data_IF_212676450777
#
_entry.id   IF_212676450777
#
_cell.length_a   1.000
_cell.length_b   1.000
_cell.length_c   1.000
_cell.angle_alpha   90.00
_cell.angle_beta   90.00
_cell.angle_gamma   90.00
#
_symmetry.space_group_name_H-M   'P 1'
#
loop_
_entity.id
_entity.type
_entity.pdbx_description
1 polymer ?
#
# COMPACT_ATOMS: atom_id res chain seq x y z
N UNK A 1 -40.44 8.59 -28.50
CA UNK A 1 -39.63 9.63 -27.53
C UNK A 1 -38.93 9.32 -26.15
N UNK A 2 -37.87 8.18 -26.48
CA UNK A 2 -37.49 8.08 -25.26
C UNK A 2 -36.31 9.05 -24.84
N UNK A 3 -36.14 9.61 -23.68
CA UNK A 3 -35.61 10.61 -22.86
C UNK A 3 -34.46 9.95 -22.49
N UNK A 4 -33.57 9.86 -23.67
CA UNK A 4 -31.98 9.86 -23.18
C UNK A 4 -31.77 10.95 -22.30
N UNK A 5 -31.35 10.50 -20.81
CA UNK A 5 -30.79 11.59 -19.95
C UNK A 5 -29.39 11.29 -20.02
N UNK A 6 -28.85 11.82 -20.63
CA UNK A 6 -27.50 12.54 -20.78
C UNK A 6 -26.80 12.63 -19.28
N UNK A 7 -26.37 11.56 -19.14
CA UNK A 7 -25.67 11.70 -17.90
C UNK A 7 -24.21 12.76 -17.89
N UNK A 8 -24.39 13.26 -18.12
CA UNK A 8 -23.04 14.35 -17.93
C UNK A 8 -22.18 13.86 -16.91
N UNK A 9 -21.11 12.83 -17.11
CA UNK A 9 -19.59 12.61 -16.74
C UNK A 9 -19.08 13.98 -17.15
N UNK A 10 -19.40 14.79 -16.02
CA UNK A 10 -17.96 15.80 -16.10
C UNK A 10 -17.04 15.30 -15.47
N UNK A 11 -16.31 15.09 -16.40
CA UNK A 11 -14.90 14.58 -16.49
C UNK A 11 -13.74 15.31 -15.40
N UNK A 12 -13.87 15.25 -13.92
CA UNK A 12 -13.39 15.72 -13.11
C UNK A 12 -11.85 14.62 -13.38
N UNK A 13 -11.18 15.20 -14.08
CA UNK A 13 -9.73 14.58 -14.39
C UNK A 13 -8.81 15.49 -12.89
N UNK A 14 -9.34 14.43 -11.96
CA UNK A 14 -8.33 14.63 -10.44
C UNK A 14 -7.21 14.22 -10.62
N UNK A 15 -6.38 14.54 -11.61
CA UNK A 15 -4.34 14.87 -11.47
C UNK A 15 -4.23 14.30 -10.43
N UNK A 16 -4.16 12.99 -9.85
CA UNK A 16 -3.63 12.68 -8.16
C UNK A 16 -2.09 12.86 -8.21
N UNK A 17 -1.72 14.16 -8.24
CA UNK A 17 -0.34 14.33 -8.64
C UNK A 17 0.55 13.73 -7.17
N UNK A 18 0.90 12.90 -7.25
CA UNK A 18 1.25 12.19 -5.96
C UNK A 18 2.40 13.34 -5.09
N UNK A 19 2.02 14.47 -4.03
CA UNK A 19 2.59 15.70 -3.83
C UNK A 19 3.77 14.96 -3.13
N UNK A 20 5.36 15.31 -3.75
CA UNK A 20 6.04 16.14 -3.08
C UNK A 20 5.37 18.06 -3.09
N UNK A 21 5.45 18.69 -1.75
CA UNK A 21 4.58 19.60 -1.91
C UNK A 21 5.45 20.28 -3.09
N UNK A 22 4.75 20.95 -4.42
CA UNK A 22 5.10 22.17 -5.02
C UNK A 22 3.99 22.88 -5.03
N UNK A 23 4.04 24.10 -4.49
CA UNK A 23 3.39 24.93 -4.45
C UNK A 23 3.41 26.15 -5.81
N UNK A 24 2.81 26.26 -6.08
CA UNK A 24 2.43 27.44 -7.68
C UNK A 24 1.45 28.66 -7.04
N UNK A 25 2.15 29.07 -8.05
CA UNK A 25 2.42 30.71 -7.64
C UNK A 25 1.54 31.16 -9.06
N UNK A 26 -0.14 31.54 -8.62
CA UNK A 26 -1.17 31.84 -9.49
C UNK A 26 -0.74 32.91 -10.57
N UNK A 27 0.17 34.23 -10.04
CA UNK A 27 0.31 35.14 -10.45
C UNK A 27 1.28 35.42 -11.28
N UNK A 28 2.13 34.07 -11.59
CA UNK A 28 3.37 34.43 -12.66
C UNK A 28 4.05 33.59 -13.51
N UNK A 29 2.74 32.03 -13.31
CA UNK A 29 2.95 31.22 -14.12
C UNK A 29 3.79 30.24 -14.35
N UNK A 30 4.77 30.45 -13.35
CA UNK A 30 5.85 29.89 -13.34
C UNK A 30 5.84 28.81 -12.26
N UNK A 31 6.75 27.48 -12.50
CA UNK A 31 6.79 26.44 -11.39
C UNK A 31 8.26 26.67 -10.44
N UNK A 32 7.83 27.16 -9.12
CA UNK A 32 8.93 27.38 -8.26
C UNK A 32 8.99 25.71 -7.93
N UNK A 33 9.97 25.50 -8.06
CA UNK A 33 11.23 24.16 -7.74
C UNK A 33 11.25 24.93 -6.37
N UNK A 34 10.85 24.63 -5.00
CA UNK A 34 11.28 24.95 -3.94
C UNK A 34 12.44 24.04 -3.54
N UNK A 35 13.57 24.51 -4.25
CA UNK A 35 15.02 23.83 -3.02
C UNK A 35 15.16 24.02 -2.03
N UNK A 36 14.56 22.99 -1.13
CA UNK A 36 15.47 22.95 0.34
C UNK A 36 16.38 22.85 0.44
N UNK A 37 16.85 24.40 0.27
CA UNK A 37 18.26 24.64 0.63
C UNK A 37 18.64 24.34 1.99
N UNK A 38 18.30 23.30 2.72
CA UNK A 38 19.32 22.88 3.73
C UNK A 38 19.91 23.87 4.43
N UNK A 39 19.87 24.90 4.71
CA UNK A 39 20.53 26.04 5.33
C UNK A 39 21.52 25.30 6.86
N UNK A 40 22.64 24.72 5.98
CA UNK A 40 23.61 24.68 6.83
C UNK A 40 23.55 24.90 9.13
N UNK A 41 22.75 24.07 9.74
CA UNK A 41 23.22 23.99 10.64
C UNK A 41 24.28 23.78 11.44
N UNK A 42 25.11 24.34 11.53
CA UNK A 42 26.74 24.06 11.96
C UNK A 42 26.33 24.23 13.86
N UNK A 43 25.83 22.93 14.43
CA UNK A 43 25.90 22.96 15.13
C UNK A 43 27.28 22.16 16.25
N UNK A 44 28.07 23.42 16.47
CA UNK A 44 29.03 22.87 17.28
C UNK A 44 28.58 22.52 18.91
N UNK A 45 28.34 21.57 19.48
CA UNK A 45 27.73 20.81 20.48
C UNK A 45 29.11 20.53 21.22
N UNK A 46 29.99 21.16 21.79
CA UNK A 46 31.25 20.78 22.59
C UNK A 46 30.57 20.63 24.09
N UNK A 47 30.29 19.65 24.47
CA UNK A 47 29.84 19.44 26.43
C UNK A 47 30.75 18.39 26.30
N UNK A 48 31.60 18.88 27.04
CA UNK A 48 32.87 18.19 27.90
C UNK A 48 32.05 18.79 29.57
N UNK A 49 31.44 17.60 30.14
CA UNK A 49 30.65 17.65 31.40
C UNK A 49 31.44 16.60 32.00
N UNK A 50 33.00 16.79 32.41
CA UNK A 50 33.08 15.92 33.85
C UNK A 50 33.21 16.81 34.91
N UNK A 51 32.33 16.15 36.04
CA UNK A 51 32.08 16.68 37.10
C UNK A 51 32.05 15.50 38.05
N UNK A 52 33.42 15.84 38.74
CA UNK A 52 33.95 14.98 40.11
C UNK A 52 32.90 15.55 41.53
N UNK A 53 32.00 14.89 41.91
CA UNK A 53 31.62 15.50 43.00
C UNK A 53 30.89 14.44 43.95
N UNK A 54 30.55 13.50 45.05
CA UNK A 54 32.17 14.03 45.97
C UNK A 54 30.26 14.37 47.10
N UNK A 55 30.09 13.78 47.97
CA UNK A 55 29.74 13.83 49.48
C UNK A 55 27.88 13.54 49.54
N UNK A 56 27.46 12.52 50.19
CA UNK A 56 27.59 12.26 51.37
C UNK A 56 26.01 12.84 52.17
N UNK A 57 25.45 11.90 52.80
CA UNK A 57 24.47 12.65 54.33
C UNK A 57 23.37 11.10 54.22
N UNK A 58 23.45 10.35 54.76
CA UNK A 58 22.50 10.46 56.08
C UNK A 58 21.43 10.11 56.20
N UNK A 59 20.62 8.83 56.44
CA UNK A 59 21.01 8.18 57.37
C UNK A 59 19.52 7.83 58.11
N UNK A 60 19.38 6.04 58.28
CA UNK A 60 18.58 6.02 59.27
C UNK A 60 18.91 4.32 58.62
N UNK A 61 19.63 3.44 60.04
CA UNK A 61 19.01 3.35 61.42
C UNK A 61 18.77 2.26 61.48
N UNK A 62 19.86 0.81 61.82
CA UNK A 62 19.33 -0.56 62.16
C UNK A 62 20.66 -1.17 62.49
N UNK A 63 21.06 -0.89 63.61
CA UNK A 63 22.36 -1.69 64.54
C UNK A 63 21.71 -3.07 64.45
N UNK A 64 21.95 -4.22 64.33
CA UNK A 64 22.50 -5.47 64.95
C UNK A 64 23.79 -5.94 64.50
N UNK A 65 24.55 -6.08 65.51
CA UNK A 65 25.77 -7.26 65.84
C UNK A 65 26.99 -7.40 65.54
N UNK A 66 27.64 -6.59 66.95
CA UNK A 66 29.11 -7.29 67.34
C UNK A 66 29.44 -8.68 66.77
N UNK A 67 31.23 -8.24 66.46
CA UNK A 67 32.46 -9.24 65.83
C UNK A 67 33.53 -8.85 65.35
N UNK A 68 34.40 -8.57 66.02
CA UNK A 68 35.80 -8.36 65.80
C UNK A 68 36.38 -9.50 65.10
N UNK A 69 36.10 -10.31 64.23
CA UNK A 69 37.12 -11.38 63.83
C UNK A 69 38.72 -11.32 62.74
N UNK A 70 39.79 -11.02 63.36
CA UNK A 70 40.56 -11.14 62.74
C UNK A 70 41.31 -12.48 62.70
N UNK A 71 41.45 -13.25 61.17
CA UNK A 71 41.68 -15.04 61.18
C UNK A 71 42.46 -14.88 59.63
N UNK A 72 44.02 -14.41 59.51
CA UNK A 72 44.62 -15.14 58.14
C UNK A 72 44.67 -16.70 58.55
N UNK A 73 44.15 -17.39 57.85
CA UNK A 73 44.59 -18.95 57.54
C UNK A 73 44.14 -19.56 55.57
N UNK A 74 45.29 -19.79 55.35
CA UNK A 74 45.81 -21.06 54.45
C UNK A 74 44.50 -21.72 53.80
N UNK A 75 44.67 -21.71 52.52
CA UNK A 75 44.65 -23.62 52.15
C UNK A 75 43.89 -24.17 51.12
N UNK A 76 44.52 -24.10 49.64
CA UNK A 76 44.04 -25.72 48.54
C UNK A 76 42.87 -26.30 48.60
N UNK A 77 42.38 -25.72 47.26
CA UNK A 77 41.98 -27.25 46.90
C UNK A 77 41.69 -27.54 45.16
N UNK A 78 42.09 -27.94 44.04
CA UNK A 78 41.51 -27.65 42.82
C UNK A 78 40.71 -28.66 43.21
N UNK A 79 39.67 -28.54 42.92
CA UNK A 79 38.33 -29.89 42.87
C UNK A 79 37.95 -30.16 40.98
N UNK A 80 38.69 -30.85 40.52
CA UNK A 80 38.30 -32.00 39.07
C UNK A 80 37.38 -32.54 40.05
N UNK A 81 35.97 -33.15 39.42
CA UNK A 81 34.97 -34.23 40.10
C UNK A 81 33.48 -33.51 39.85
N UNK A 82 32.93 -34.05 38.76
CA UNK A 82 31.20 -34.23 39.20
C UNK A 82 30.73 -34.25 37.95
N UNK A 83 31.01 -34.97 36.97
CA UNK A 83 29.64 -36.21 36.03
C UNK A 83 28.74 -36.62 37.05
N UNK A 84 27.80 -36.11 36.96
CA UNK A 84 26.65 -37.06 37.42
C UNK A 84 25.40 -37.29 36.27
N UNK A 85 25.37 -37.93 35.73
CA UNK A 85 24.65 -39.03 34.89
C UNK A 85 23.70 -39.52 35.49
N UNK A 86 22.05 -39.09 35.21
CA UNK A 86 20.97 -40.08 36.12
C UNK A 86 19.80 -39.10 36.13
N UNK A 87 19.12 -38.68 35.30
CA UNK A 87 17.54 -39.51 35.46
C UNK A 87 17.32 -39.79 33.75
N UNK A 88 17.34 -40.55 33.52
CA UNK A 88 16.58 -41.34 32.08
C UNK A 88 14.82 -40.88 32.43
N UNK A 89 14.22 -40.13 31.79
CA UNK A 89 13.30 -39.99 31.27
C UNK A 89 13.28 -39.87 29.82
N UNK A 90 12.82 -41.55 29.12
CA UNK A 90 12.44 -41.56 27.89
C UNK A 90 11.19 -40.45 27.83
N UNK A 91 11.29 -38.85 28.14
CA UNK A 91 10.29 -38.39 27.91
C UNK A 91 10.81 -37.62 26.39
N UNK A 92 9.70 -37.94 25.42
CA UNK A 92 10.09 -37.46 23.88
C UNK A 92 9.91 -35.63 24.48
N UNK A 93 10.80 -35.24 24.36
CA UNK A 93 11.27 -33.47 24.84
C UNK A 93 10.28 -32.89 23.28
N UNK A 94 9.24 -32.83 23.58
CA UNK A 94 8.35 -31.84 23.00
C UNK A 94 8.48 -30.46 23.59
N UNK A 95 9.79 -30.03 23.19
CA UNK A 95 10.34 -28.53 23.57
C UNK A 95 11.71 -27.70 23.10
N UNK A 96 12.37 -28.53 22.01
CA UNK A 96 13.40 -27.58 21.70
C UNK A 96 13.48 -26.99 20.33
N UNK A 97 12.68 -26.27 20.35
CA UNK A 97 12.42 -24.98 19.15
C UNK A 97 12.35 -23.73 19.74
N UNK A 98 11.97 -23.45 21.06
CA UNK A 98 11.99 -21.98 21.97
C UNK A 98 13.49 -21.72 21.95
N UNK A 99 14.43 -22.41 22.20
CA UNK A 99 15.99 -21.94 22.18
C UNK A 99 16.17 -21.27 20.91
N UNK A 100 15.78 -22.29 19.66
CA UNK A 100 16.08 -21.41 18.50
C UNK A 100 15.44 -20.24 17.87
N UNK A 101 14.13 -20.06 18.17
CA UNK A 101 13.38 -18.41 18.11
C UNK A 101 14.27 -17.72 19.43
N UNK A 102 14.32 -18.40 20.40
CA UNK A 102 14.91 -16.71 21.28
C UNK A 102 16.01 -16.40 21.01
N UNK A 103 17.31 -17.30 20.54
CA UNK A 103 18.31 -17.08 19.70
C UNK A 103 18.42 -16.37 18.78
N UNK A 104 17.04 -16.75 17.26
CA UNK A 104 16.98 -16.37 16.21
C UNK A 104 16.54 -14.36 16.56
N UNK A 105 15.45 -14.31 17.49
CA UNK A 105 14.92 -12.97 18.10
C UNK A 105 15.95 -12.20 18.55
N UNK A 106 17.05 -12.43 19.26
CA UNK A 106 18.26 -11.82 19.85
C UNK A 106 17.89 -10.76 20.17
N UNK A 107 18.30 -9.44 19.21
CA UNK A 107 18.06 -7.84 19.26
C UNK A 107 16.74 -7.38 19.39
N UNK A 108 15.73 -8.42 18.24
CA UNK A 108 14.43 -7.95 17.87
C UNK A 108 13.53 -8.19 19.38
N UNK A 109 14.15 -8.60 20.71
CA UNK A 109 13.41 -8.37 21.87
C UNK A 109 13.01 -7.24 22.42
N UNK A 110 13.83 -5.97 21.84
CA UNK A 110 13.70 -4.58 21.95
C UNK A 110 12.06 -4.26 21.38
N UNK A 111 11.42 -5.29 20.40
CA UNK A 111 9.78 -5.07 20.39
C UNK A 111 9.14 -4.82 21.65
N UNK A 112 9.52 -5.40 22.57
CA UNK A 112 9.20 -5.49 23.69
C UNK A 112 8.82 -3.50 24.98
N UNK A 113 9.67 -2.60 23.75
CA UNK A 113 9.96 -1.55 24.47
C UNK A 113 8.66 -0.96 24.18
N UNK A 114 7.94 0.19 25.27
CA UNK A 114 7.08 1.07 25.08
C UNK A 114 6.47 1.87 23.62
N UNK A 115 5.71 1.95 23.63
CA UNK A 115 5.59 3.45 22.32
C UNK A 115 6.47 4.61 22.88
N UNK A 116 6.49 4.42 24.00
CA UNK A 116 7.10 6.04 24.85
C UNK A 116 9.18 6.14 24.48
N UNK A 117 9.41 4.56 24.94
CA UNK A 117 10.45 4.41 24.75
C UNK A 117 11.10 3.94 23.20
N UNK A 118 10.22 3.91 22.49
CA UNK A 118 10.47 3.60 21.17
C UNK A 118 10.74 5.20 20.43
N UNK A 119 10.00 6.20 20.81
CA UNK A 119 9.41 7.67 20.43
C UNK A 119 11.26 8.15 20.62
N UNK A 120 11.93 7.84 21.62
CA UNK A 120 12.84 8.33 22.45
C UNK A 120 14.45 7.92 22.02
N UNK A 121 14.39 6.49 22.04
CA UNK A 121 15.24 6.06 21.16
C UNK A 121 16.46 6.23 20.42
N UNK A 122 17.92 5.57 20.55
CA UNK A 122 18.57 6.40 19.84
C UNK A 122 18.64 5.76 18.45
N UNK A 123 18.29 6.50 17.51
CA UNK A 123 18.19 5.73 15.98
C UNK A 123 19.19 4.17 16.31
N UNK A 124 20.65 4.13 16.36
CA UNK A 124 21.05 3.07 16.17
C UNK A 124 21.24 1.81 17.06
N UNK A 125 20.19 2.43 18.39
CA UNK A 125 20.00 1.41 19.23
C UNK A 125 19.20 0.47 18.73
N UNK A 126 18.72 -0.94 19.97
CA UNK A 126 18.00 -2.24 19.09
C UNK A 126 16.76 -1.57 19.00
N UNK A 127 16.22 -0.97 20.11
CA UNK A 127 14.79 -0.03 19.80
C UNK A 127 14.50 0.79 19.00
N UNK A 128 15.53 1.70 18.37
CA UNK A 128 15.19 2.58 17.41
C UNK A 128 15.19 2.33 16.17
N UNK A 129 16.50 1.04 15.90
CA UNK A 129 15.94 0.24 14.40
C UNK A 129 14.36 -0.15 14.70
N UNK A 130 14.02 -1.04 15.70
CA UNK A 130 12.61 -1.63 15.97
C UNK A 130 11.98 -0.53 15.16
N UNK A 131 11.64 0.72 15.90
CA UNK A 131 10.72 1.95 15.84
C UNK A 131 11.04 2.34 14.29
N UNK A 132 11.95 2.24 13.80
CA UNK A 132 12.44 2.43 12.07
C UNK A 132 11.50 1.42 11.27
N UNK A 133 11.59 -0.37 11.67
CA UNK A 133 11.06 -1.03 10.97
C UNK A 133 9.60 -0.62 11.44
N UNK A 134 8.58 -0.27 12.36
CA UNK A 134 7.65 -0.38 12.73
C UNK A 134 6.89 0.82 11.79
N UNK A 135 7.49 2.49 11.76
CA UNK A 135 7.62 2.98 10.69
C UNK A 135 7.66 2.51 9.43
N UNK A 136 8.24 1.87 8.86
CA UNK A 136 8.43 2.02 7.65
C UNK A 136 7.44 0.28 7.10
N UNK A 137 7.18 -0.57 8.31
CA UNK A 137 6.26 -1.46 7.85
C UNK A 137 4.91 -0.22 7.76
N UNK A 138 4.44 0.30 8.19
CA UNK A 138 3.26 1.21 8.44
C UNK A 138 3.22 1.49 6.83
N UNK A 139 4.28 2.87 6.73
CA UNK A 139 4.31 3.07 5.14
C UNK A 139 3.87 1.87 3.92
N UNK A 140 4.68 0.41 4.65
CA UNK A 140 4.31 -0.63 3.33
C UNK A 140 2.73 -0.66 3.41
N UNK A 141 1.73 -0.86 4.33
CA UNK A 141 0.72 -0.93 4.33
C UNK A 141 -0.21 -0.08 3.91
N UNK A 142 0.48 1.11 4.29
CA UNK A 142 -0.67 2.63 3.41
C UNK A 142 -0.31 2.54 1.94
N UNK A 143 0.63 2.08 1.45
CA UNK A 143 1.00 1.78 0.00
C UNK A 143 0.24 0.89 -0.93
N UNK A 144 0.42 -0.32 -0.02
CA UNK A 144 -0.61 -1.74 -0.54
C UNK A 144 -1.96 -1.61 -0.57
N UNK A 145 -2.45 -0.76 0.63
CA UNK A 145 -3.77 -0.71 0.15
C UNK A 145 -4.21 0.87 -0.10
N UNK A 146 -3.05 1.72 -0.85
CA UNK A 146 -3.36 2.47 -1.97
C UNK A 146 -3.29 2.27 -3.60
N UNK A 147 -2.11 1.00 -3.40
CA UNK A 147 -1.97 -0.17 -5.06
C UNK A 147 -3.92 -0.50 -5.15
N UNK A 148 -3.96 -1.00 -3.52
CA UNK A 148 -5.44 -1.80 -3.96
C UNK A 148 -6.43 -0.85 -4.62
N UNK A 149 -6.86 0.23 -4.28
CA UNK A 149 -7.57 1.09 -4.24
C UNK A 149 -7.42 1.98 -5.97
N UNK A 150 -6.07 1.66 -6.22
CA UNK A 150 -5.82 2.06 -7.41
C UNK A 150 -6.21 1.22 -8.64
N UNK A 151 -5.85 -0.23 -8.49
CA UNK A 151 -5.96 -1.34 -8.61
C UNK A 151 -7.65 -1.38 -9.17
N UNK A 152 -8.57 -0.98 -8.19
CA UNK A 152 -9.79 -1.25 -8.16
C UNK A 152 -10.23 -0.22 -8.91
N UNK A 153 -10.05 0.84 -9.51
CA UNK A 153 -10.10 2.15 -9.91
C UNK A 153 -9.95 2.12 -11.63
N UNK A 154 -8.67 1.35 -11.69
CA UNK A 154 -8.56 0.86 -13.16
C UNK A 154 -9.52 -0.07 -13.45
N UNK A 155 -9.55 -1.33 -12.61
CA UNK A 155 -10.88 -1.65 -13.64
C UNK A 155 -12.18 -1.52 -13.32
N UNK A 156 -12.68 -0.76 -13.00
CA UNK A 156 -13.54 0.25 -13.25
C UNK A 156 -13.60 1.06 -14.64
N UNK A 157 -12.51 1.85 -14.73
CA UNK A 157 -11.88 2.82 -15.75
C UNK A 157 -12.09 1.32 -17.28
N UNK A 158 -11.51 0.47 -16.99
CA UNK A 158 -11.39 -0.61 -18.23
C UNK A 158 -13.20 -1.35 -18.17
N UNK A 159 -14.03 -1.13 -17.35
CA UNK A 159 -15.25 -1.30 -17.72
C UNK A 159 -16.43 -0.50 -18.33
N UNK A 160 -16.14 0.92 -17.99
CA UNK A 160 -16.63 2.18 -18.20
C UNK A 160 -16.01 1.86 -20.23
N UNK A 161 -15.07 1.47 -20.40
CA UNK A 161 -14.34 1.85 -21.91
C UNK A 161 -15.25 0.80 -22.45
N UNK A 162 -15.38 -0.50 -22.00
CA UNK A 162 -16.31 -1.58 -22.53
C UNK A 162 -17.71 -1.19 -23.48
N UNK A 163 -18.16 -0.37 -21.87
CA UNK A 163 -19.68 0.33 -22.20
C UNK A 163 -19.41 1.37 -23.14
N UNK A 164 -18.89 2.04 -23.35
CA UNK A 164 -18.70 3.12 -24.54
C UNK A 164 -18.33 2.83 -25.83
N UNK A 165 -17.65 1.73 -25.92
CA UNK A 165 -17.23 1.44 -26.94
C UNK A 165 -18.74 -0.10 -27.64
N UNK A 166 -19.31 -0.21 -26.86
CA UNK A 166 -20.68 -0.84 -26.50
C UNK A 166 -21.42 0.40 -27.35
N UNK A 167 -21.74 0.95 -26.86
CA UNK A 167 -22.65 2.28 -26.86
C UNK A 167 -22.20 2.88 -28.75
N UNK A 168 -20.93 3.11 -28.92
CA UNK A 168 -19.97 3.73 -30.25
C UNK A 168 -20.38 2.80 -31.06
N UNK A 169 -20.65 1.65 -30.65
CA UNK A 169 -20.47 0.22 -32.04
C UNK A 169 -22.13 0.49 -32.45
N UNK A 170 -23.20 0.68 -31.47
CA UNK A 170 -24.50 0.79 -31.39
C UNK A 170 -25.06 2.16 -32.52
N UNK A 171 -24.37 3.41 -31.76
CA UNK A 171 -24.91 4.38 -32.38
C UNK A 171 -24.12 3.93 -34.03
N UNK A 172 -22.99 3.98 -34.57
CA UNK A 172 -22.43 3.60 -35.81
C UNK A 172 -23.25 2.71 -36.38
N UNK A 173 -24.05 1.73 -36.22
CA UNK A 173 -24.61 0.99 -36.33
C UNK A 173 -26.16 1.60 -36.92
N UNK A 174 -26.70 2.48 -36.15
CA UNK A 174 -28.04 3.08 -36.47
C UNK A 174 -27.94 4.21 -37.19
N UNK A 175 -26.70 5.17 -37.56
CA UNK A 175 -25.58 5.65 -38.63
C UNK A 175 -26.04 5.06 -40.16
N UNK A 176 -25.34 3.82 -39.72
CA UNK A 176 -25.50 2.90 -41.57
C UNK A 176 -26.70 2.99 -42.02
N UNK A 177 -27.20 2.44 -40.89
CA UNK A 177 -28.79 2.06 -41.25
C UNK A 177 -29.51 3.03 -41.66
N UNK A 178 -29.50 3.92 -41.29
CA UNK A 178 -30.00 5.85 -41.72
C UNK A 178 -29.79 6.39 -42.91
N UNK A 179 -28.25 6.02 -42.92
CA UNK A 179 -27.61 6.58 -44.29
C UNK A 179 -28.33 5.56 -45.61
N UNK A 180 -28.29 4.24 -45.74
CA UNK A 180 -28.71 3.55 -46.24
C UNK A 180 -30.39 3.50 -47.07
N UNK A 181 -31.20 3.47 -45.68
CA UNK A 181 -32.24 4.44 -45.82
C UNK A 181 -32.81 5.91 -46.55
N UNK A 182 -32.18 6.69 -46.33
CA UNK A 182 -31.93 7.92 -47.23
C UNK A 182 -31.63 7.93 -48.55
N UNK A 183 -30.53 6.89 -49.01
CA UNK A 183 -30.17 6.32 -50.74
C UNK A 183 -31.08 5.75 -51.05
N UNK A 184 -31.91 4.85 -50.26
CA UNK A 184 -32.51 4.30 -51.42
C UNK A 184 -34.12 5.30 -51.64
N UNK A 185 -34.91 6.05 -50.49
CA UNK A 185 -35.24 7.24 -50.90
C UNK A 185 -35.22 7.96 -52.18
N UNK A 186 -33.85 8.82 -52.22
CA UNK A 186 -33.21 9.59 -53.04
C UNK A 186 -33.22 8.75 -54.49
N UNK A 187 -32.86 7.37 -54.06
CA UNK A 187 -33.12 6.46 -55.53
C UNK A 187 -34.62 6.22 -55.98
N UNK A 188 -35.70 6.23 -55.33
CA UNK A 188 -37.08 6.40 -55.50
C UNK A 188 -37.46 7.86 -55.89
N UNK A 189 -36.80 8.89 -55.03
CA UNK A 189 -36.92 10.51 -55.71
C UNK A 189 -36.48 10.79 -56.91
N UNK A 190 -35.38 9.97 -57.61
CA UNK A 190 -34.74 9.98 -58.96
C UNK A 190 -35.71 9.35 -59.68
N UNK A 191 -36.22 8.51 -59.37
CA UNK A 191 -37.32 7.30 -60.44
C UNK A 191 -38.34 8.35 -60.59
N UNK A 192 -39.28 9.10 -59.69
CA UNK A 192 -40.35 10.11 -60.23
C UNK A 192 -39.81 11.40 -59.54
N UNK A 193 -39.50 12.66 -60.44
CA UNK A 193 -39.09 13.28 -60.15
C UNK A 193 -40.22 14.36 -59.76
N UNK A 194 -41.58 14.10 -60.38
CA UNK A 194 -42.36 14.71 -59.87
C UNK A 194 -43.40 14.97 -58.96
N UNK A 195 -43.06 13.69 -58.23
CA UNK A 195 -43.27 13.43 -56.98
C UNK A 195 -42.74 14.08 -55.81
N UNK A 196 -43.05 15.33 -55.60
CA UNK A 196 -41.94 16.51 -54.27
C UNK A 196 -42.61 16.01 -52.97
N UNK A 197 -43.53 15.23 -52.79
CA UNK A 197 -43.36 14.55 -51.52
C UNK A 197 -42.66 13.67 -51.12
N UNK A 198 -41.74 12.79 -51.96
CA UNK A 198 -41.05 11.66 -52.47
C UNK A 198 -39.57 12.32 -52.11
N UNK A 199 -39.25 13.45 -52.62
CA UNK A 199 -38.26 14.57 -52.83
C UNK A 199 -37.92 15.11 -51.29
N UNK A 200 -39.14 15.48 -50.67
CA UNK A 200 -38.78 15.72 -49.50
C UNK A 200 -38.61 15.15 -48.39
N UNK A 201 -39.42 13.71 -48.56
CA UNK A 201 -39.19 12.89 -47.31
C UNK A 201 -37.52 12.32 -47.83
N UNK A 202 -36.91 11.97 -48.67
CA UNK A 202 -35.29 11.59 -48.82
C UNK A 202 -34.93 13.39 -48.40
N UNK A 203 -34.85 14.51 -48.36
CA UNK A 203 -34.32 15.26 -47.86
C UNK A 203 -34.01 15.65 -46.67
N UNK A 204 -35.42 15.03 -45.76
CA UNK A 204 -35.45 14.53 -44.21
C UNK A 204 -34.56 13.08 -44.17
N UNK A 205 -34.64 12.41 -44.64
CA UNK A 205 -34.32 11.22 -44.24
C UNK A 205 -32.67 11.35 -44.68
N UNK A 206 -31.82 12.26 -45.64
CA UNK A 206 -30.88 12.44 -45.34
C UNK A 206 -30.27 13.52 -44.30
N UNK A 207 -31.09 14.45 -43.88
CA UNK A 207 -30.69 14.93 -42.63
C UNK A 207 -31.23 14.51 -41.35
N UNK A 208 -31.78 13.14 -41.03
CA UNK A 208 -31.70 12.39 -39.79
C UNK A 208 -30.23 11.56 -40.06
N UNK A 209 -30.23 11.09 -41.42
CA UNK A 209 -28.64 10.54 -41.87
C UNK A 209 -27.60 11.19 -41.17
N UNK A 210 -27.41 12.59 -41.45
CA UNK A 210 -26.33 13.30 -40.92
C UNK A 210 -26.10 13.36 -39.45
N UNK A 211 -27.39 13.55 -38.95
CA UNK A 211 -27.61 13.71 -37.51
C UNK A 211 -26.94 12.02 -36.78
N UNK A 212 -27.29 10.94 -37.24
CA UNK A 212 -26.57 9.93 -36.80
C UNK A 212 -26.03 9.67 -37.24
N UNK A 213 -24.96 10.34 -38.29
CA UNK A 213 -23.56 10.07 -38.96
C UNK A 213 -22.84 10.84 -37.25
N UNK A 214 -23.56 12.22 -36.98
CA UNK A 214 -22.64 13.05 -35.92
C UNK A 214 -22.63 12.55 -34.85
N UNK A 215 -23.69 11.60 -33.91
CA UNK A 215 -24.04 11.32 -33.04
C UNK A 215 -22.73 9.99 -32.71
N UNK A 216 -23.29 9.27 -33.84
CA UNK A 216 -21.77 7.97 -33.74
C UNK A 216 -20.66 8.35 -33.62
N UNK A 217 -19.80 9.42 -34.43
CA UNK A 217 -18.34 10.64 -34.04
C UNK A 217 -18.47 10.65 -32.87
N UNK A 218 -19.76 11.35 -32.52
CA UNK A 218 -19.67 11.87 -30.86
C UNK A 218 -19.26 10.59 -29.82
N UNK A 219 -20.07 9.91 -29.96
CA UNK A 219 -19.83 8.38 -29.34
C UNK A 219 -18.28 7.63 -29.36
N UNK A 220 -17.91 7.43 -30.66
CA UNK A 220 -16.96 7.20 -30.96
C UNK A 220 -15.40 8.17 -30.41
N UNK A 221 -15.72 9.62 -30.28
CA UNK A 221 -14.34 10.47 -29.57
C UNK A 221 -14.50 10.12 -28.08
N UNK A 222 -16.10 9.64 -27.12
CA UNK A 222 -16.52 9.11 -26.41
C UNK A 222 -15.22 8.34 -25.54
N UNK A 223 -15.41 7.18 -26.52
CA UNK A 223 -15.24 5.69 -26.51
C UNK A 223 -13.57 5.82 -26.35
N UNK A 224 -13.06 6.36 -26.90
CA UNK A 224 -11.84 6.49 -27.22
C UNK A 224 -10.84 7.45 -25.81
N UNK A 225 -11.84 8.81 -25.36
CA UNK A 225 -11.34 9.09 -24.17
C UNK A 225 -11.29 8.16 -23.38
N UNK A 226 -12.42 7.61 -23.18
CA UNK A 226 -12.24 6.42 -21.84
C UNK A 226 -11.12 5.34 -21.56
N UNK A 227 -10.80 4.87 -23.18
CA UNK A 227 -9.45 4.20 -23.63
C UNK A 227 -8.50 5.03 -22.74
N UNK A 228 -8.65 6.27 -23.22
CA UNK A 228 -6.68 7.24 -22.93
C UNK A 228 -7.36 7.18 -21.33
N UNK A 229 -8.56 7.45 -20.75
CA UNK A 229 -8.52 7.71 -19.27
C UNK A 229 -8.36 5.85 -18.25
N UNK A 230 -8.87 5.09 -18.95
CA UNK A 230 -8.21 3.72 -18.61
C UNK A 230 -7.02 3.40 -18.94
N UNK A 231 -6.36 3.78 -19.66
CA UNK A 231 -4.50 3.71 -19.84
C UNK A 231 -3.84 4.59 -18.85
N UNK A 232 -3.97 5.81 -18.12
CA UNK A 232 -4.03 6.12 -17.17
C UNK A 232 -4.18 5.84 -16.28
N UNK A 233 -5.30 5.41 -15.59
CA UNK A 233 -5.65 4.46 -14.57
C UNK A 233 -4.94 3.70 -14.20
N UNK A 234 -4.49 2.47 -15.08
CA UNK A 234 -3.51 1.39 -15.16
C UNK A 234 -2.21 1.60 -14.94
N UNK A 235 -1.83 3.03 -15.49
CA UNK A 235 -0.02 3.16 -15.26
C UNK A 235 -0.18 3.87 -13.70
N UNK A 236 -1.60 4.53 -13.28
CA UNK A 236 -1.48 4.99 -11.40
C UNK A 236 -1.30 3.54 -10.83
N UNK A 237 -1.94 2.36 -11.56
CA UNK A 237 -2.05 1.27 -10.50
C UNK A 237 -0.87 0.35 -10.50
N UNK A 238 -0.05 0.69 -11.80
CA UNK A 238 0.94 -0.02 -11.41
C UNK A 238 2.60 0.23 -11.02
N UNK A 239 2.31 1.94 -11.09
CA UNK A 239 3.05 2.48 -10.24
C UNK A 239 3.07 2.32 -8.78
N UNK A 240 1.82 2.44 -8.26
CA UNK A 240 1.16 2.08 -6.99
C UNK A 240 2.10 0.54 -6.11
N UNK A 241 1.54 -0.37 -7.54
CA UNK A 241 2.19 -1.46 -7.09
C UNK A 241 3.92 -1.36 -7.09
N UNK A 242 4.57 -1.19 -7.83
CA UNK A 242 5.92 -0.71 -7.59
C UNK A 242 6.43 0.21 -6.68
N UNK A 243 5.47 0.86 -5.98
CA UNK A 243 6.10 1.69 -4.80
C UNK A 243 5.47 1.18 -3.57
N UNK A 244 4.09 0.07 -3.72
CA UNK A 244 4.21 -0.89 -2.11
C UNK A 244 5.16 -1.95 -2.57
N UNK A 245 5.65 -2.46 -3.71
CA UNK A 245 7.03 -3.16 -3.65
C UNK A 245 7.95 -2.44 -2.86
N UNK A 246 8.32 -1.75 -3.12
CA UNK A 246 9.60 -0.86 -2.30
C UNK A 246 9.12 -0.38 -1.14
N UNK A 247 8.17 -0.07 -0.66
CA UNK A 247 7.83 -0.13 0.67
C UNK A 247 8.13 -1.11 1.51
N UNK A 248 7.43 -2.51 1.21
CA UNK A 248 7.49 -3.86 1.30
C UNK A 248 8.97 -4.36 1.55
N UNK A 249 9.89 -3.75 0.90
CA UNK A 249 11.54 -3.92 0.67
C UNK A 249 12.36 -3.12 1.71
N UNK A 250 11.66 -1.97 1.87
CA UNK A 250 12.61 -0.65 2.85
C UNK A 250 12.33 -1.48 4.29
N UNK A 251 11.19 -2.12 4.12
CA UNK A 251 10.84 -2.69 5.98
C UNK A 251 11.52 -3.74 6.20
N UNK A 252 11.37 -4.64 4.93
CA UNK A 252 12.19 -5.99 4.99
C UNK A 252 13.57 -5.13 5.68
N UNK A 253 14.53 -4.63 4.96
CA UNK A 253 15.80 -4.30 4.88
C UNK A 253 15.70 -3.36 6.49
N UNK A 254 14.76 -3.15 6.91
CA UNK A 254 15.01 -2.03 8.53
C UNK A 254 14.77 -3.38 9.14
N UNK A 255 13.96 -4.55 8.76
CA UNK A 255 14.16 -5.72 9.96
C UNK A 255 15.14 -6.48 9.78
N UNK A 256 15.61 -6.43 8.85
CA UNK A 256 17.37 -7.20 8.94
C UNK A 256 18.21 -6.41 9.61
N UNK A 257 18.35 -5.33 9.17
CA UNK A 257 19.18 -4.01 9.98
C UNK A 257 19.13 -4.48 11.63
N UNK A 258 17.55 -4.42 11.49
CA UNK A 258 17.09 -4.40 13.41
C UNK A 258 17.60 -5.68 14.49
N UNK A 259 17.51 -7.17 12.91
CA UNK A 259 17.78 -8.34 13.51
C UNK A 259 19.28 -8.30 13.96
N UNK A 260 19.99 -7.74 13.22
CA UNK A 260 21.78 -7.34 13.02
C UNK A 260 22.28 -9.29 12.86
N UNK A 261 21.56 -9.85 11.87
CA UNK A 261 21.34 -10.97 11.34
C UNK A 261 20.88 -11.16 9.71
N UNK A 262 21.14 -12.41 9.36
CA UNK A 262 20.65 -12.66 7.69
C UNK A 262 19.32 -13.35 8.55
N UNK A 263 18.29 -12.98 8.08
CA UNK A 263 16.92 -13.69 8.36
C UNK A 263 15.93 -13.77 7.57
N UNK A 264 16.52 -13.74 6.29
CA UNK A 264 16.38 -13.94 4.97
C UNK A 264 16.39 -15.75 4.92
N UNK A 265 15.75 -16.00 4.27
CA UNK A 265 15.61 -17.69 3.43
C UNK A 265 16.35 -17.41 2.16
N UNK A 266 16.22 -18.94 1.25
CA UNK A 266 17.82 -18.63 0.28
C UNK A 266 17.07 -18.49 -0.86
N UNK A 267 15.63 -17.89 -1.29
CA UNK A 267 15.54 -16.84 -1.74
C UNK A 267 15.09 -15.51 -1.39
N UNK A 268 15.76 -15.30 -0.46
CA UNK A 268 15.68 -13.58 -0.09
C UNK A 268 15.14 -13.39 0.61
N UNK A 269 13.73 -13.71 1.11
CA UNK A 269 12.51 -13.62 1.22
C UNK A 269 12.18 -13.37 2.70
N UNK A 270 11.94 -12.30 3.69
CA UNK A 270 12.07 -12.97 5.31
C UNK A 270 11.66 -14.11 5.87
N UNK A 271 12.11 -14.77 6.86
CA UNK A 271 11.40 -15.79 7.67
C UNK A 271 10.41 -15.53 8.37
N UNK A 272 9.19 -16.21 7.65
CA UNK A 272 7.74 -15.10 7.89
C UNK A 272 7.45 -15.88 9.79
N UNK A 273 7.89 -16.47 10.09
CA UNK A 273 7.70 -16.86 11.36
C UNK A 273 8.43 -15.74 12.07
N UNK A 274 9.51 -15.23 11.91
CA UNK A 274 10.39 -14.33 12.49
C UNK A 274 9.52 -12.59 12.43
N UNK A 275 9.33 -12.76 10.88
CA UNK A 275 8.12 -11.28 10.71
C UNK A 275 6.69 -11.03 11.39
N UNK A 276 6.00 -11.76 11.49
CA UNK A 276 4.96 -12.21 12.28
C UNK A 276 5.45 -12.62 13.93
N UNK A 277 6.14 -12.85 15.15
CA UNK A 277 6.91 -13.04 16.28
C UNK A 277 6.74 -11.14 16.27
N UNK A 278 7.77 -10.56 15.40
CA UNK A 278 7.98 -9.35 15.87
C UNK A 278 7.09 -8.19 15.88
N UNK A 279 5.80 -8.81 14.59
CA UNK A 279 4.40 -7.78 14.35
C UNK A 279 3.64 -8.15 15.65
N UNK A 280 3.45 -9.35 16.14
CA UNK A 280 2.47 -9.60 17.05
C UNK A 280 3.12 -8.66 18.79
N UNK A 281 4.61 -8.68 18.75
CA UNK A 281 4.89 -7.90 19.74
C UNK A 281 5.07 -6.19 20.01
N UNK A 282 5.03 -5.71 18.48
CA UNK A 282 4.54 -4.53 18.00
C UNK A 282 3.65 -4.70 18.13
N UNK A 283 1.94 -5.14 18.55
CA UNK A 283 0.88 -5.05 18.96
C UNK A 283 0.36 -4.56 17.34
N UNK A 284 1.06 -4.95 15.86
CA UNK A 284 0.60 -4.62 14.70
C UNK A 284 0.24 -5.61 14.50
N UNK A 285 -1.40 -6.54 14.82
CA UNK A 285 -2.15 -6.84 14.77
C UNK A 285 -2.13 -7.31 12.96
N UNK A 286 -1.81 -8.42 12.47
CA UNK A 286 -2.30 -8.54 11.13
C UNK A 286 -3.99 -8.38 11.37
N UNK A 287 -4.48 -7.75 10.34
CA UNK A 287 -6.05 -7.62 10.49
C UNK A 287 -6.52 -8.99 10.45
N UNK A 288 -7.42 -9.53 11.26
CA UNK A 288 -7.56 -10.95 11.14
C UNK A 288 -8.01 -11.15 9.94
N UNK A 289 -7.84 -11.72 8.64
CA UNK A 289 -8.34 -12.59 8.01
C UNK A 289 -9.77 -12.09 7.88
N UNK A 290 -10.11 -11.06 7.19
CA UNK A 290 -11.98 -11.20 7.22
C UNK A 290 -11.92 -11.49 6.06
N UNK A 291 -11.62 -13.09 5.93
CA UNK A 291 -12.11 -14.05 4.91
C UNK A 291 -13.39 -13.78 5.16
N UNK A 292 -14.51 -12.97 3.95
CA UNK A 292 -15.58 -12.41 3.96
C UNK A 292 -15.78 -13.84 3.50
N UNK A 293 -16.48 -14.79 4.62
CA UNK A 293 -17.09 -15.87 4.02
C UNK A 293 -18.70 -15.56 3.55
N UNK A 294 -18.51 -14.80 2.48
CA UNK A 294 -19.71 -14.60 1.02
C UNK A 294 -19.44 -16.18 1.40
N UNK A 295 -20.72 -16.63 1.96
CA UNK A 295 -21.57 -17.66 1.46
C UNK A 295 -22.15 -17.65 0.56
N UNK A 296 -21.85 -18.13 -0.95
CA UNK A 296 -22.46 -18.09 -2.11
C UNK A 296 -24.03 -18.64 -1.98
N UNK A 297 -24.85 -17.55 -1.61
CA UNK A 297 -26.06 -18.04 -1.78
C UNK A 297 -26.54 -18.70 -3.22
N UNK A 298 -26.62 -20.22 -2.71
CA UNK A 298 -26.89 -21.29 -4.03
C UNK A 298 -28.67 -20.41 -4.53
N UNK A 299 -28.45 -20.05 -5.90
CA UNK A 299 -29.81 -19.77 -6.31
C UNK A 299 -30.50 -20.95 -5.99
N UNK A 300 -31.56 -20.61 -5.38
CA UNK A 300 -32.61 -21.83 -5.20
C UNK A 300 -33.51 -21.48 -6.73
N UNK A 301 -32.92 -22.11 -8.06
CA UNK A 301 -33.59 -22.26 -9.02
C UNK A 301 -34.72 -23.41 -9.17
N UNK A 302 -35.94 -23.90 -8.46
CA UNK A 302 -36.98 -24.69 -9.06
C UNK A 302 -37.20 -25.00 -10.38
N UNK A 303 -37.06 -25.64 -11.44
CA UNK A 303 -37.76 -25.66 -12.60
C UNK A 303 -39.14 -26.20 -12.91
N UNK A 304 -39.79 -25.36 -13.20
CA UNK A 304 -41.30 -25.24 -13.67
C UNK A 304 -41.45 -25.85 -15.04
#
# INVERSE_FOLDING_TARGET
MVKRSIIAIAGLAASVLLVAPISYDLDSGGVIFSDVAAKGGNGNGNGNGHGPGGNSGNGLGGDFGSGPGNGNAFGHSKGNGGNAFGHSAEGKGQGNNHGAIASKLGRLNAAHASPNARLHAAPNSAVGMIAAYEAAYGTAQEAVSAAADLAALAEEAQAATVDARADANALATAAAEAEAYAADLETQAAADPTNTELAAAAAAARGDADTAAADAAAADATATQAEADAATAQAEADAAEEAANEAQQAAADALNTAANKNITDEEGNIDEEVKDAVNDLLGIAEEPDLALTVSPEEPSGDPE
#
